data_IF_051880014795
#
_entry.id   IF_051880014795
#
_cell.length_a   1.000
_cell.length_b   1.000
_cell.length_c   1.000
_cell.angle_alpha   90.00
_cell.angle_beta   90.00
_cell.angle_gamma   90.00
#
_symmetry.space_group_name_H-M   'P 1'
#
loop_
_entity.id
_entity.type
_entity.pdbx_description
1 polymer ?
#
# COMPACT_ATOMS: atom_id res chain seq x y z
N UNK A 1 1.43 -7.58 -2.53
CA UNK A 1 2.63 -8.01 -3.01
C UNK A 1 2.60 -9.91 -3.45
N UNK A 2 2.65 -10.03 -1.92
CA UNK A 2 2.15 -11.54 -2.05
C UNK A 2 1.27 -12.33 -2.90
N UNK A 3 0.11 -11.96 -2.81
CA UNK A 3 -1.26 -11.87 -3.64
C UNK A 3 -1.01 -12.10 -5.53
N UNK A 4 -0.04 -11.02 -5.70
CA UNK A 4 0.22 -10.96 -6.95
C UNK A 4 0.77 -12.03 -7.70
N UNK A 5 2.40 -12.27 -6.62
CA UNK A 5 2.97 -13.43 -7.02
C UNK A 5 2.82 -15.10 -7.05
N UNK A 6 1.13 -15.41 -6.22
CA UNK A 6 0.61 -16.18 -6.46
C UNK A 6 -0.73 -16.52 -7.26
N UNK A 7 -0.94 -15.82 -8.25
CA UNK A 7 -2.31 -15.39 -9.43
C UNK A 7 -3.24 -14.87 -8.83
N UNK A 8 -2.63 -14.40 -7.14
CA UNK A 8 -4.18 -13.72 -6.85
C UNK A 8 -3.75 -12.14 -6.55
N UNK A 9 -4.90 -11.45 -7.70
CA UNK A 9 -4.62 -10.13 -7.67
C UNK A 9 -3.72 -9.39 -8.57
N UNK A 10 -3.48 -10.14 -10.02
CA UNK A 10 -2.56 -9.80 -11.15
C UNK A 10 -3.74 -9.89 -12.23
N UNK A 11 -4.58 -8.98 -12.26
CA UNK A 11 -5.53 -8.73 -13.39
C UNK A 11 -5.07 -9.15 -15.02
N UNK A 12 -5.07 -10.16 -15.46
CA UNK A 12 -4.80 -11.05 -16.68
C UNK A 12 -6.03 -10.87 -17.32
N UNK A 13 -6.17 -9.75 -18.57
CA UNK A 13 -7.16 -9.95 -19.43
C UNK A 13 -7.75 -8.57 -19.81
N UNK A 14 -8.33 -8.03 -20.44
CA UNK A 14 -8.72 -6.95 -20.67
C UNK A 14 -9.71 -6.08 -19.81
N UNK A 15 -10.84 -6.99 -18.87
CA UNK A 15 -11.56 -6.42 -18.01
C UNK A 15 -10.99 -6.60 -16.51
N UNK A 16 -10.19 -7.67 -16.12
CA UNK A 16 -9.48 -7.89 -15.32
C UNK A 16 -9.18 -6.72 -14.28
N UNK A 17 -9.79 -6.67 -13.08
CA UNK A 17 -9.52 -6.03 -11.76
C UNK A 17 -8.68 -6.54 -10.77
N UNK A 18 -8.94 -5.74 -9.97
CA UNK A 18 -7.69 -5.87 -8.57
C UNK A 18 -8.43 -7.05 -7.55
N UNK A 19 -10.18 -7.88 -8.10
CA UNK A 19 -10.80 -8.54 -7.34
C UNK A 19 -10.78 -9.90 -7.38
N UNK A 20 -10.07 -10.50 -9.11
CA UNK A 20 -9.88 -11.15 -9.91
C UNK A 20 -9.08 -12.22 -9.27
N UNK A 21 -9.10 -13.44 -8.89
CA UNK A 21 -8.82 -14.29 -8.44
C UNK A 21 -8.21 -15.47 -9.26
N UNK A 22 -7.55 -15.85 -9.97
CA UNK A 22 -7.37 -17.21 -11.05
C UNK A 22 -7.84 -18.06 -10.34
N UNK A 23 -7.91 -19.55 -11.33
CA UNK A 23 -8.89 -20.69 -10.82
C UNK A 23 -7.49 -21.33 -10.44
N UNK A 24 -6.15 -20.85 -11.12
CA UNK A 24 -4.73 -21.87 -10.80
C UNK A 24 -4.30 -21.07 -9.85
N UNK A 25 -4.30 -20.10 -8.47
CA UNK A 25 -3.91 -19.56 -7.96
C UNK A 25 -2.98 -20.67 -7.10
N UNK A 26 -1.81 -20.48 -6.60
CA UNK A 26 -0.99 -21.20 -5.82
C UNK A 26 -1.42 -20.51 -4.56
N UNK A 27 -2.09 -20.95 -3.82
CA UNK A 27 -2.58 -21.27 -2.79
C UNK A 27 -1.03 -21.75 -1.50
N UNK A 28 -0.41 -22.71 -2.03
CA UNK A 28 0.60 -23.39 -1.69
C UNK A 28 1.98 -22.17 -1.52
N UNK A 29 2.10 -22.03 -2.47
CA UNK A 29 3.47 -20.95 -2.51
C UNK A 29 3.13 -19.78 -1.78
N UNK A 30 1.64 -18.99 -1.71
CA UNK A 30 0.93 -18.15 -1.35
C UNK A 30 0.91 -18.36 0.81
N UNK A 31 1.01 -19.21 1.36
CA UNK A 31 0.99 -19.73 2.60
C UNK A 31 2.40 -19.79 2.90
N UNK A 32 3.57 -20.20 1.86
CA UNK A 32 5.00 -20.06 2.29
C UNK A 32 5.09 -18.58 2.21
N UNK A 33 5.26 -18.19 1.52
CA UNK A 33 5.45 -16.74 0.76
C UNK A 33 4.93 -15.63 1.84
N UNK A 34 3.96 -15.70 2.32
CA UNK A 34 3.23 -15.34 3.84
C UNK A 34 3.93 -15.43 5.02
N UNK A 35 4.40 -16.67 5.49
CA UNK A 35 4.95 -17.22 6.60
C UNK A 35 6.17 -16.55 6.46
N UNK A 36 7.42 -16.31 5.37
CA UNK A 36 8.62 -15.77 5.45
C UNK A 36 8.25 -14.16 5.39
N UNK A 37 7.30 -13.39 4.98
CA UNK A 37 6.78 -11.84 5.29
C UNK A 37 6.14 -11.72 6.66
N UNK A 38 5.90 -13.06 7.63
CA UNK A 38 5.01 -12.22 8.81
C UNK A 38 6.55 -11.93 9.69
N UNK A 39 6.23 -10.67 10.60
CA UNK A 39 6.96 -9.82 11.60
C UNK A 39 6.06 -9.93 12.55
N UNK A 40 7.24 -10.07 13.75
CA UNK A 40 6.44 -9.76 15.18
C UNK A 40 7.29 -8.39 15.99
N UNK A 41 6.04 -7.26 15.66
CA UNK A 41 5.98 -6.38 16.64
C UNK A 41 6.18 -5.31 15.65
N UNK A 42 7.38 -3.80 16.40
CA UNK A 42 7.09 -2.79 15.23
C UNK A 42 8.73 -2.33 15.26
N UNK A 43 8.56 -1.74 13.70
CA UNK A 43 9.76 -1.55 12.97
C UNK A 43 10.74 -0.68 13.80
N UNK A 44 12.31 -1.06 14.56
CA UNK A 44 12.94 -0.04 14.66
C UNK A 44 12.97 0.88 13.76
N UNK A 45 13.66 2.02 13.90
CA UNK A 45 14.21 2.92 12.84
C UNK A 45 15.61 3.16 13.00
N UNK A 46 16.25 2.32 14.06
CA UNK A 46 17.58 1.97 14.28
C UNK A 46 18.07 0.60 14.23
N UNK A 47 19.32 0.26 13.76
CA UNK A 47 19.94 -1.07 13.36
C UNK A 47 21.07 -0.50 14.81
N UNK A 48 21.06 -1.85 15.80
CA UNK A 48 21.97 -2.54 16.06
C UNK A 48 22.37 -3.58 15.71
N UNK A 49 23.88 -3.35 15.23
CA UNK A 49 24.81 -4.81 14.66
C UNK A 49 24.67 -5.82 15.58
N UNK A 50 24.48 -5.79 17.14
CA UNK A 50 24.59 -6.88 17.34
C UNK A 50 23.06 -7.96 17.54
N UNK A 51 22.34 -7.16 17.05
CA UNK A 51 20.70 -7.85 16.97
C UNK A 51 20.74 -8.17 15.48
N UNK A 52 21.56 -8.00 14.19
CA UNK A 52 20.82 -8.69 13.43
C UNK A 52 22.29 -9.59 12.91
N UNK A 53 22.04 -10.39 12.50
CA UNK A 53 22.66 -11.06 11.18
C UNK A 53 22.96 -10.50 10.05
N UNK A 54 23.93 -10.58 9.32
CA UNK A 54 24.19 -10.09 7.99
C UNK A 54 23.49 -10.41 6.65
N UNK A 55 23.50 -11.59 6.54
CA UNK A 55 22.83 -12.54 5.94
C UNK A 55 21.74 -12.50 5.77
N UNK A 56 20.70 -12.96 7.05
CA UNK A 56 19.53 -12.54 7.23
C UNK A 56 18.81 -11.50 6.70
N UNK A 57 19.63 -10.43 7.23
CA UNK A 57 19.51 -9.04 6.84
C UNK A 57 19.49 -8.75 5.19
N UNK A 58 20.46 -9.58 4.36
CA UNK A 58 20.59 -9.37 3.37
C UNK A 58 19.65 -10.07 2.66
N UNK A 59 18.89 -11.53 3.09
CA UNK A 59 18.04 -11.87 2.75
C UNK A 59 16.69 -11.05 2.34
N UNK A 60 16.40 -10.49 3.57
CA UNK A 60 15.58 -9.21 3.75
C UNK A 60 15.36 -8.18 2.63
N UNK A 61 16.26 -7.73 2.36
CA UNK A 61 16.84 -6.75 1.53
C UNK A 61 17.00 -6.99 -0.22
N UNK A 62 17.31 -8.24 -0.51
CA UNK A 62 17.53 -8.90 -1.82
C UNK A 62 15.82 -9.15 -2.27
N UNK A 63 15.22 -9.87 -0.98
CA UNK A 63 13.64 -10.11 -1.33
C UNK A 63 13.03 -8.91 -1.97
N UNK A 64 13.32 -7.99 -0.86
CA UNK A 64 12.36 -6.36 -1.29
C UNK A 64 12.41 -6.01 -2.62
N UNK A 65 14.01 -6.02 -3.21
CA UNK A 65 14.44 -5.62 -4.18
C UNK A 65 14.08 -6.60 -5.32
N UNK A 66 13.65 -7.83 -5.35
CA UNK A 66 13.03 -8.68 -6.28
C UNK A 66 11.67 -8.65 -6.04
N UNK A 67 10.89 -8.06 -5.31
CA UNK A 67 9.44 -7.37 -5.62
C UNK A 67 8.91 -6.49 -5.89
N UNK A 68 10.10 -5.18 -5.49
CA UNK A 68 10.14 -3.75 -5.77
C UNK A 68 10.45 -3.60 -7.59
N UNK A 69 10.97 -4.22 -8.06
CA UNK A 69 12.54 -4.24 -9.05
C UNK A 69 12.44 -5.36 -10.14
N UNK A 70 11.05 -6.50 -10.26
CA UNK A 70 10.67 -7.39 -10.81
C UNK A 70 11.44 -7.82 -12.08
N UNK A 71 11.61 -6.83 -12.81
CA UNK A 71 12.67 -6.70 -13.83
C UNK A 71 13.80 -6.85 -14.06
N UNK A 72 14.32 -6.84 -12.96
CA UNK A 72 15.89 -6.74 -12.97
C UNK A 72 16.78 -7.75 -13.43
N UNK A 73 17.41 -7.35 -14.63
CA UNK A 73 17.87 -9.13 -15.07
C UNK A 73 19.14 -9.83 -14.14
N UNK A 74 19.37 -9.30 -12.97
CA UNK A 74 20.74 -10.14 -12.63
C UNK A 74 19.72 -11.05 -11.70
N UNK A 75 20.72 -12.36 -11.28
CA UNK A 75 20.06 -13.18 -10.19
C UNK A 75 20.12 -12.93 -8.90
N UNK A 76 19.40 -13.40 -8.29
CA UNK A 76 19.27 -13.01 -7.24
C UNK A 76 20.66 -13.50 -6.25
N UNK A 77 21.08 -14.78 -6.54
CA UNK A 77 22.76 -14.93 -6.38
C UNK A 77 23.30 -13.37 -6.43
N UNK A 78 23.51 -12.66 -7.56
CA UNK A 78 24.27 -11.62 -7.87
C UNK A 78 23.93 -10.54 -7.02
N UNK A 79 22.57 -10.31 -7.04
CA UNK A 79 21.75 -9.29 -5.73
C UNK A 79 22.33 -9.61 -4.07
N UNK A 80 22.26 -10.60 -3.95
CA UNK A 80 22.41 -11.05 -2.58
C UNK A 80 24.14 -11.11 -2.71
N UNK A 81 24.90 -11.22 -3.31
CA UNK A 81 26.69 -11.22 -3.50
C UNK A 81 27.09 -9.73 -2.85
N UNK A 82 26.16 -8.45 -3.87
CA UNK A 82 26.67 -7.03 -3.96
C UNK A 82 26.40 -6.55 -2.73
N UNK A 83 24.82 -6.77 -2.12
CA UNK A 83 23.72 -6.48 -1.15
C UNK A 83 24.58 -6.82 0.22
N UNK A 84 24.88 -8.27 0.34
CA UNK A 84 25.55 -8.75 1.35
C UNK A 84 26.63 -7.75 1.94
N UNK A 85 28.12 -8.07 0.97
CA UNK A 85 29.50 -7.66 0.93
C UNK A 85 29.11 -5.77 1.32
N UNK A 86 28.06 -4.57 1.12
CA UNK A 86 27.65 -3.42 1.88
C UNK A 86 27.14 -3.51 3.15
N UNK A 87 26.34 -4.25 3.34
CA UNK A 87 25.64 -4.98 4.63
C UNK A 87 26.73 -5.41 5.82
N UNK A 88 27.47 -6.19 5.61
CA UNK A 88 28.55 -6.98 5.93
C UNK A 88 29.78 -5.94 6.75
N UNK A 89 29.98 -5.30 5.59
CA UNK A 89 30.81 -4.11 5.68
C UNK A 89 30.17 -2.63 6.75
N UNK A 90 29.22 -2.24 6.37
CA UNK A 90 28.54 -1.46 7.34
C UNK A 90 28.21 -1.50 8.69
N UNK A 91 27.81 -2.87 9.05
CA UNK A 91 27.48 -3.12 10.42
C UNK A 91 28.26 -3.33 11.39
N UNK A 92 29.96 -3.76 10.43
CA UNK A 92 31.06 -3.79 11.57
C UNK A 92 31.49 -2.44 11.85
N UNK A 93 31.13 -1.49 11.03
CA UNK A 93 31.07 0.36 11.40
C UNK A 93 30.27 0.42 11.91
N UNK A 94 29.37 -0.08 12.43
CA UNK A 94 28.17 0.75 13.49
C UNK A 94 27.19 1.62 12.61
N UNK A 95 27.19 1.49 11.35
CA UNK A 95 25.83 2.36 10.83
C UNK A 95 23.86 1.88 11.23
N UNK A 96 24.00 2.57 12.06
CA UNK A 96 22.51 2.31 12.96
C UNK A 96 21.42 3.00 12.01
N UNK A 97 21.22 3.09 10.82
CA UNK A 97 19.73 3.56 9.84
C UNK A 97 18.99 2.89 8.57
N UNK A 98 18.60 1.90 8.75
CA UNK A 98 17.23 1.40 7.77
C UNK A 98 17.46 2.60 6.16
N UNK A 99 17.53 3.31 6.31
CA UNK A 99 17.51 4.09 5.15
C UNK A 99 18.75 4.37 4.37
N UNK A 100 19.93 4.73 5.39
CA UNK A 100 21.08 4.60 5.24
C UNK A 100 21.44 3.64 4.20
N UNK A 101 21.43 2.70 4.99
CA UNK A 101 21.41 0.84 4.85
C UNK A 101 20.99 1.00 2.83
N UNK A 102 19.64 0.80 2.80
CA UNK A 102 19.37 0.98 1.76
C UNK A 102 19.90 1.92 0.49
N UNK A 103 20.01 3.31 1.33
CA UNK A 103 20.89 4.37 -0.26
C UNK A 103 22.19 3.53 -0.02
N UNK A 104 23.09 2.99 0.51
CA UNK A 104 24.51 2.33 0.16
C UNK A 104 24.34 1.35 -0.38
N UNK A 105 22.77 0.34 -0.50
CA UNK A 105 22.94 -0.66 -0.98
C UNK A 105 22.20 -0.40 -2.79
N UNK A 106 21.30 0.70 -2.59
CA UNK A 106 21.01 0.87 -4.17
C UNK A 106 22.07 1.82 -4.50
N UNK A 107 23.30 2.74 -4.09
CA UNK A 107 24.26 2.73 -5.01
C UNK A 107 25.14 1.60 -5.13
N UNK A 108 25.43 0.96 -4.64
CA UNK A 108 26.11 -0.59 -4.93
C UNK A 108 25.51 -1.02 -6.44
N UNK A 109 24.36 -1.72 -6.08
CA UNK A 109 23.38 -1.96 -7.06
C UNK A 109 23.95 -1.39 -8.58
N UNK A 110 23.37 0.13 -8.48
CA UNK A 110 23.67 1.09 -9.37
C UNK A 110 24.61 1.15 -10.08
N UNK A 111 25.97 1.02 -9.03
CA UNK A 111 27.24 0.80 -9.78
C UNK A 111 27.73 -0.54 -10.35
N UNK A 112 26.81 -1.71 -9.99
CA UNK A 112 26.41 -2.91 -11.04
C UNK A 112 25.46 -2.71 -12.27
N UNK A 113 25.23 -1.57 -12.33
CA UNK A 113 24.68 -1.36 -13.98
C UNK A 113 23.41 -1.35 -13.99
N UNK A 114 22.96 -1.62 -12.39
CA UNK A 114 21.16 -1.56 -12.42
C UNK A 114 19.81 -0.45 -12.15
N UNK A 115 19.33 -0.36 -12.90
CA UNK A 115 18.52 0.66 -13.03
C UNK A 115 17.59 0.89 -11.68
N UNK A 116 17.86 0.87 -10.78
CA UNK A 116 17.14 0.95 -9.49
C UNK A 116 17.12 2.98 -9.48
N UNK A 117 15.86 3.34 -9.17
CA UNK A 117 15.97 5.05 -9.02
C UNK A 117 15.49 5.14 -7.60
N UNK A 118 16.63 5.50 -6.52
CA UNK A 118 16.14 5.68 -5.25
C UNK A 118 14.81 6.59 -4.63
N UNK A 119 14.30 7.22 -5.58
CA UNK A 119 13.34 8.22 -5.64
C UNK A 119 11.86 7.85 -5.98
N UNK A 120 11.87 6.19 -5.82
CA UNK A 120 10.41 5.64 -5.28
C UNK A 120 10.44 4.98 -4.12
N UNK A 121 11.48 4.73 -3.26
CA UNK A 121 11.37 4.63 -1.97
C UNK A 121 10.65 5.80 -1.08
N UNK A 122 9.78 5.27 0.12
CA UNK A 122 8.80 6.23 0.64
C UNK A 122 10.57 6.60 2.21
N UNK A 123 11.54 7.22 1.68
CA UNK A 123 12.65 7.75 2.43
C UNK A 123 12.28 9.42 1.93
N UNK A 124 12.55 10.09 2.86
CA UNK A 124 13.23 11.84 3.65
C UNK A 124 13.80 11.62 1.89
N UNK A 125 13.30 12.55 1.67
CA UNK A 125 14.18 13.52 0.22
C UNK A 125 15.19 14.29 0.75
N UNK A 126 15.53 14.29 1.73
CA UNK A 126 16.82 15.22 2.19
C UNK A 126 17.72 14.10 2.15
N UNK A 127 17.57 12.88 3.06
CA UNK A 127 18.38 11.70 2.70
C UNK A 127 18.59 11.12 1.45
N UNK A 128 17.56 10.55 0.74
CA UNK A 128 18.15 10.65 -1.26
C UNK A 128 19.11 11.86 -1.68
N UNK A 129 19.01 12.72 -1.63
CA UNK A 129 19.79 13.74 -2.36
C UNK A 129 21.05 13.90 -1.52
N UNK A 130 21.28 13.55 -0.55
CA UNK A 130 22.33 13.79 -0.03
C UNK A 130 23.06 12.15 -0.32
N UNK A 131 22.73 11.29 -0.60
CA UNK A 131 22.96 9.93 -1.07
C UNK A 131 23.48 9.92 -2.46
N UNK A 132 22.15 10.51 -3.25
CA UNK A 132 22.16 10.68 -4.89
C UNK A 132 22.04 11.88 -5.48
N UNK A 133 23.44 13.38 -5.18
CA UNK A 133 23.19 14.78 -5.65
C UNK A 133 22.98 14.62 -7.10
N UNK A 134 23.61 13.82 -7.56
CA UNK A 134 23.30 14.10 -9.10
C UNK A 134 21.88 13.49 -10.09
N UNK A 135 21.26 12.94 -9.61
CA UNK A 135 20.33 12.17 -9.52
C UNK A 135 18.65 12.83 -9.16
N UNK A 136 18.42 13.37 -10.17
CA UNK A 136 17.02 14.36 -10.16
C UNK A 136 15.67 13.60 -10.15
N UNK A 137 14.80 13.75 -9.18
CA UNK A 137 13.07 13.46 -9.25
C UNK A 137 12.60 13.05 -10.10
N UNK A 138 11.89 11.57 -10.06
CA UNK A 138 11.87 10.88 -11.77
C UNK A 138 10.30 11.83 -12.03
N UNK A 139 9.63 12.12 -13.23
CA UNK A 139 8.11 12.69 -13.41
C UNK A 139 7.56 11.66 -14.17
N UNK A 140 7.32 10.19 -14.12
CA UNK A 140 7.18 9.05 -14.55
C UNK A 140 7.05 7.99 -13.63
N UNK A 141 6.87 7.22 -13.91
CA UNK A 141 6.16 5.34 -13.17
C UNK A 141 8.18 5.16 -13.08
N UNK A 142 8.34 4.01 -12.16
CA UNK A 142 9.84 3.01 -12.41
C UNK A 142 10.71 2.65 -13.93
N UNK A 143 11.40 2.67 -13.80
CA UNK A 143 12.17 2.60 -15.29
C UNK A 143 12.25 1.29 -15.48
N UNK A 144 11.48 0.75 -16.65
CA UNK A 144 11.77 -0.96 -16.77
C UNK A 144 10.71 -1.45 -16.27
N UNK A 145 9.48 -0.87 -15.34
CA UNK A 145 8.14 -1.47 -14.65
C UNK A 145 7.10 -1.80 -16.08
N UNK A 146 7.29 -3.24 -16.74
CA UNK A 146 5.85 -3.41 -17.07
C UNK A 146 4.76 -3.88 -16.47
N UNK A 147 5.13 -4.65 -15.15
CA UNK A 147 4.34 -5.30 -14.26
C UNK A 147 4.58 -4.90 -12.56
N UNK A 148 3.66 -4.54 -12.26
CA UNK A 148 3.75 -3.79 -10.69
C UNK A 148 3.46 -5.19 -9.96
N UNK A 149 4.42 -5.58 -8.90
CA UNK A 149 4.51 -6.76 -7.99
C UNK A 149 4.17 -6.00 -6.97
N UNK A 150 5.11 -4.92 -6.08
CA UNK A 150 4.67 -3.88 -4.73
C UNK A 150 4.74 -2.66 -6.20
N UNK A 151 3.86 -1.69 -5.96
CA UNK A 151 3.14 -0.71 -6.47
C UNK A 151 4.40 0.70 -5.39
N UNK A 152 5.37 1.41 -5.98
CA UNK A 152 5.80 2.70 -5.22
C UNK A 152 4.60 3.59 -4.04
N UNK A 153 5.02 4.66 -3.37
CA UNK A 153 6.60 4.86 -3.10
C UNK A 153 6.96 3.23 -2.70
N UNK A 154 8.09 2.69 -2.62
CA UNK A 154 8.60 1.59 -2.11
C UNK A 154 9.07 1.42 -0.50
N UNK A 155 8.38 0.81 -0.17
CA UNK A 155 9.26 0.89 1.27
C UNK A 155 10.12 0.32 1.22
N UNK A 156 11.00 0.79 2.31
CA UNK A 156 12.58 0.50 3.28
C UNK A 156 12.03 -1.36 3.93
N UNK A 157 12.88 -1.99 4.10
CA UNK A 157 12.83 -3.42 4.50
C UNK A 157 12.34 -3.29 6.02
N UNK A 158 11.46 -3.89 6.53
CA UNK A 158 10.83 -4.23 7.77
C UNK A 158 11.59 -4.80 8.38
N UNK A 159 12.38 -3.95 9.59
CA UNK A 159 13.19 -4.97 10.75
C UNK A 159 12.65 -5.10 12.10
N UNK A 160 11.53 -5.60 11.52
CA UNK A 160 11.14 -6.21 12.90
C UNK A 160 11.11 -7.62 12.71
N UNK A 161 11.30 -7.86 13.86
CA UNK A 161 11.85 -9.46 13.94
C UNK A 161 11.04 -10.69 13.49
N UNK A 162 12.06 -11.58 12.94
CA UNK A 162 10.92 -12.92 12.91
C UNK A 162 10.20 -13.91 13.84
N UNK A 163 8.94 -13.98 13.39
CA UNK A 163 8.29 -14.76 14.64
C UNK A 163 8.89 -15.98 15.07
N UNK A 164 8.95 -16.59 16.21
CA UNK A 164 9.37 -17.56 17.34
C UNK A 164 8.36 -18.75 17.77
N UNK A 165 8.49 -19.23 18.34
CA UNK A 165 7.71 -20.46 18.48
C UNK A 165 6.47 -19.25 19.86
N UNK A 166 6.90 -19.01 20.58
CA UNK A 166 5.95 -18.13 21.44
C UNK A 166 4.96 -17.32 20.42
N UNK A 167 5.43 -16.84 19.60
CA UNK A 167 4.30 -16.17 18.59
C UNK A 167 3.52 -17.09 17.86
N UNK A 168 3.15 -17.83 18.10
CA UNK A 168 2.17 -18.71 17.41
C UNK A 168 0.40 -18.87 17.79
N UNK A 169 0.61 -18.32 19.05
CA UNK A 169 -0.97 -17.84 19.44
C UNK A 169 -0.84 -16.52 18.84
N UNK A 170 -0.16 -15.62 18.38
CA UNK A 170 -0.42 -14.62 18.15
C UNK A 170 -1.82 -14.27 16.64
N UNK A 171 -2.61 -13.24 16.24
CA UNK A 171 -3.12 -13.25 15.36
C UNK A 171 -2.50 -12.59 14.15
N UNK A 172 -2.45 -12.99 13.16
CA UNK A 172 -2.42 -12.06 11.79
C UNK A 172 -3.08 -11.40 12.02
N UNK A 173 -2.30 -9.88 11.30
CA UNK A 173 -2.35 -8.72 11.20
C UNK A 173 -2.50 -8.62 9.25
N UNK A 174 -3.72 -8.87 8.59
CA UNK A 174 -3.57 -8.37 7.10
C UNK A 174 -4.26 -7.24 6.64
N UNK A 175 -3.22 -6.13 6.26
CA UNK A 175 -3.92 -5.16 5.85
C UNK A 175 -3.42 -4.63 4.65
N UNK A 176 -3.89 -4.69 3.10
CA UNK A 176 -3.96 -3.98 1.49
C UNK A 176 -5.23 -3.36 1.32
N UNK A 177 -5.03 -1.69 0.49
CA UNK A 177 -6.24 -1.03 -0.13
C UNK A 177 -7.21 -2.54 -0.89
N UNK A 178 -6.37 -3.57 -1.56
CA UNK A 178 -6.91 -4.11 -2.69
C UNK A 178 -7.81 -5.41 -2.06
N UNK A 179 -7.51 -5.41 -0.43
CA UNK A 179 -8.04 -6.63 0.16
C UNK A 179 -9.90 -6.22 0.30
N UNK A 180 -9.74 -4.66 0.00
CA UNK A 180 -10.96 -4.52 -0.13
C UNK A 180 -11.97 -5.45 -1.31
N UNK A 181 -11.64 -5.73 -2.29
CA UNK A 181 -12.26 -6.84 -3.05
C UNK A 181 -11.67 -8.23 -3.14
N UNK A 182 -11.15 -8.87 -1.85
CA UNK A 182 -11.35 -10.38 -1.73
C UNK A 182 -11.36 -10.83 -0.58
N UNK A 183 -12.66 -10.26 0.01
CA UNK A 183 -13.09 -10.23 1.50
C UNK A 183 -13.85 -11.62 1.53
N UNK A 184 -14.74 -11.88 0.34
CA UNK A 184 -15.39 -13.30 0.24
C UNK A 184 -14.09 -14.45 -0.06
N UNK A 185 -12.85 -13.83 -0.66
CA UNK A 185 -11.97 -14.64 -0.97
C UNK A 185 -11.50 -15.38 0.57
N UNK A 186 -10.90 -14.45 1.59
CA UNK A 186 -10.33 -14.73 3.18
C UNK A 186 -10.70 -16.13 3.25
N UNK A 187 -12.43 -16.80 3.83
CA UNK A 187 -12.70 -18.07 4.47
C UNK A 187 -11.91 -19.16 3.78
N UNK A 188 -11.76 -18.92 1.61
CA UNK A 188 -10.93 -19.91 1.30
C UNK A 188 -9.73 -19.89 1.79
N UNK A 189 -8.86 -18.81 1.47
CA UNK A 189 -7.36 -18.72 1.84
C UNK A 189 -7.09 -19.15 3.44
N UNK A 190 -8.35 -18.94 4.61
CA UNK A 190 -7.36 -19.54 5.47
C UNK A 190 -8.90 -20.06 6.19
N UNK A 191 -8.85 -21.65 5.95
CA UNK A 191 -9.85 -22.21 6.10
C UNK A 191 -9.97 -22.29 7.71
N UNK A 192 -8.93 -22.11 8.44
CA UNK A 192 -9.29 -23.08 9.58
C UNK A 192 -9.05 -21.63 10.39
N UNK A 193 -9.01 -20.79 10.03
CA UNK A 193 -8.28 -19.29 10.95
C UNK A 193 -10.40 -18.63 11.44
N UNK A 194 -10.12 -17.84 12.72
CA UNK A 194 -11.10 -16.80 12.92
C UNK A 194 -10.78 -15.61 12.39
N UNK A 195 -11.92 -15.28 11.44
CA UNK A 195 -11.48 -14.00 10.58
C UNK A 195 -12.62 -12.75 11.22
N UNK A 196 -12.20 -12.07 11.35
CA UNK A 196 -12.14 -10.76 12.56
C UNK A 196 -12.16 -9.22 11.55
N UNK A 197 -12.88 -8.92 10.77
CA UNK A 197 -13.24 -7.63 10.34
C UNK A 197 -13.12 -6.09 11.01
N UNK A 198 -11.74 -5.13 10.28
CA UNK A 198 -11.75 -3.94 10.88
C UNK A 198 -12.29 -3.07 9.88
N UNK A 199 -12.98 -2.76 9.53
CA UNK A 199 -13.73 -1.66 8.51
C UNK A 199 -13.28 -0.02 8.59
N UNK A 200 -11.93 0.01 8.36
CA UNK A 200 -11.87 1.50 8.18
C UNK A 200 -12.42 2.39 7.72
N UNK A 201 -13.27 3.02 7.65
CA UNK A 201 -14.17 4.32 6.79
C UNK A 201 -13.45 5.93 7.51
N UNK A 202 -13.74 6.69 6.36
CA UNK A 202 -13.54 8.26 6.39
C UNK A 202 -14.69 8.85 5.69
N UNK A 203 -14.65 9.96 5.98
CA UNK A 203 -15.40 11.08 5.12
C UNK A 203 -15.11 11.03 3.75
N UNK A 204 -16.28 10.92 2.54
CA UNK A 204 -15.91 10.82 1.60
C UNK A 204 -15.22 12.05 0.86
N UNK A 205 -15.07 13.09 1.28
CA UNK A 205 -14.73 14.23 1.14
C UNK A 205 -13.01 14.55 1.11
N UNK A 206 -12.47 13.72 2.31
CA UNK A 206 -11.29 14.00 2.71
C UNK A 206 -10.68 12.02 1.76
N UNK A 207 -11.28 11.38 1.65
CA UNK A 207 -11.09 9.92 0.42
C UNK A 207 -10.61 10.86 -0.65
N UNK A 208 -11.64 11.06 -1.08
CA UNK A 208 -11.62 11.69 -2.68
C UNK A 208 -10.04 12.25 -2.86
N UNK A 209 -10.52 13.61 -1.84
CA UNK A 209 -9.43 14.31 -1.73
C UNK A 209 -7.68 13.43 -1.86
N UNK A 210 -7.74 12.60 -0.98
CA UNK A 210 -6.22 12.36 -0.71
C UNK A 210 -6.18 11.02 -1.73
N UNK A 211 -6.90 10.67 -2.58
CA UNK A 211 -6.26 10.24 -4.10
C UNK A 211 -6.07 10.68 -4.92
N UNK A 212 -6.91 11.90 -4.88
CA UNK A 212 -6.81 13.14 -6.38
C UNK A 212 -4.84 13.48 -5.95
N UNK A 213 -4.86 13.72 -5.01
CA UNK A 213 -3.29 14.15 -4.37
C UNK A 213 -2.41 13.09 -4.43
N UNK A 214 -2.40 11.75 -4.51
CA UNK A 214 -1.71 10.65 -4.93
C UNK A 214 -1.54 10.41 -6.25
N UNK A 215 -2.91 10.05 -7.29
CA UNK A 215 -2.86 10.03 -8.62
C UNK A 215 -2.16 10.92 -9.39
N UNK A 216 -1.95 12.81 -8.65
CA UNK A 216 -0.80 13.54 -8.93
C UNK A 216 0.35 13.37 -8.51
N UNK A 217 0.74 12.52 -7.57
CA UNK A 217 1.73 12.50 -7.06
C UNK A 217 2.83 11.12 -7.76
N UNK A 218 4.24 11.35 -8.02
CA UNK A 218 4.85 10.83 -8.40
C UNK A 218 5.24 9.29 -7.89
N UNK A 219 4.48 8.71 -6.85
CA UNK A 219 4.64 7.92 -6.08
C UNK A 219 3.68 7.01 -6.26
N UNK A 220 2.48 6.51 -7.02
CA UNK A 220 1.44 5.98 -6.54
C UNK A 220 1.46 5.12 -7.95
N UNK A 221 2.23 4.97 -9.04
CA UNK A 221 2.13 3.77 -9.95
C UNK A 221 1.25 2.71 -9.63
N UNK A 222 0.49 2.07 -10.17
CA UNK A 222 0.36 0.92 -9.51
C UNK A 222 -0.39 -0.53 -10.31
N UNK A 223 -0.66 0.11 -11.61
CA UNK A 223 -1.41 -0.68 -13.03
C UNK A 223 -0.97 -0.39 -14.17
N UNK A 224 0.40 -1.01 -14.84
CA UNK A 224 0.15 -0.56 -16.38
C UNK A 224 -0.61 -1.21 -17.29
N UNK A 225 -1.33 -0.48 -17.80
CA UNK A 225 -2.53 -0.58 -18.94
C UNK A 225 -2.26 -0.55 -20.08
N UNK A 226 -1.19 -0.45 -20.44
CA UNK A 226 -0.42 -0.37 -21.63
C UNK A 226 -0.80 -1.76 -22.99
N UNK A 227 -1.59 -1.56 -23.44
CA UNK A 227 -2.18 -2.55 -24.56
C UNK A 227 -3.37 -3.19 -24.07
N UNK A 228 -4.07 -2.33 -22.84
CA UNK A 228 -5.27 -2.84 -22.38
C UNK A 228 -6.37 -1.64 -23.07
N UNK A 229 -6.04 -0.41 -22.30
CA UNK A 229 -6.25 0.45 -22.43
C UNK A 229 -5.58 1.96 -22.84
N UNK A 230 -6.45 2.82 -23.52
CA UNK A 230 -5.99 4.24 -23.35
C UNK A 230 -6.55 4.69 -22.36
N UNK A 231 -5.87 5.62 -21.45
CA UNK A 231 -6.35 6.12 -20.25
C UNK A 231 -6.50 8.19 -21.16
N UNK A 232 -6.98 8.23 -20.82
CA UNK A 232 -7.77 9.85 -20.97
C UNK A 232 -8.40 10.29 -20.23
N UNK A 233 -7.63 10.07 -18.76
CA UNK A 233 -8.71 11.21 -18.05
C UNK A 233 -8.09 12.28 -17.54
N UNK A 234 -8.96 13.36 -17.58
CA UNK A 234 -9.26 14.84 -18.17
C UNK A 234 -8.36 15.54 -16.37
N UNK A 235 -7.23 15.73 -16.07
CA UNK A 235 -6.89 16.73 -15.02
C UNK A 235 -5.39 15.41 -14.48
N UNK A 236 -5.19 14.04 -15.31
CA UNK A 236 -4.23 13.54 -15.18
C UNK A 236 -3.08 13.02 -16.37
N UNK A 237 -4.18 12.43 -17.38
CA UNK A 237 -3.49 12.22 -18.58
C UNK A 237 -3.04 13.77 -19.09
N UNK A 238 -1.63 13.37 -19.76
CA UNK A 238 -1.18 14.68 -20.41
C UNK A 238 -0.32 14.22 -21.89
N UNK A 239 0.83 14.99 -21.91
CA UNK A 239 1.20 14.99 -23.12
C UNK A 239 2.50 13.83 -23.01
N UNK A 240 2.96 12.76 -21.51
CA UNK A 240 4.06 12.29 -21.47
C UNK A 240 3.09 10.77 -21.46
N UNK A 241 3.77 10.23 -22.65
CA UNK A 241 3.56 8.72 -23.09
C UNK A 241 2.73 7.76 -21.73
N UNK A 242 3.39 8.03 -20.70
CA UNK A 242 3.13 6.76 -19.28
C UNK A 242 2.03 7.35 -18.77
N UNK A 243 1.56 8.77 -18.83
CA UNK A 243 0.15 9.06 -18.25
C UNK A 243 -0.88 8.45 -18.81
N UNK A 244 -0.90 8.04 -19.68
CA UNK A 244 -1.75 7.20 -20.63
C UNK A 244 -1.70 5.85 -20.62
N UNK A 245 -0.73 4.76 -19.91
CA UNK A 245 -0.07 4.11 -19.34
C UNK A 245 -0.71 3.64 -18.41
N UNK A 246 -0.51 4.51 -17.44
CA UNK A 246 -0.30 4.28 -16.22
C UNK A 246 -2.27 4.37 -14.83
N UNK A 247 -2.56 3.42 -14.34
CA UNK A 247 -3.31 3.74 -13.51
C UNK A 247 -2.73 3.37 -12.28
N UNK A 248 -3.60 4.35 -11.13
CA UNK A 248 -3.04 4.60 -9.89
C UNK A 248 -4.03 3.86 -8.52
N UNK A 249 -3.65 3.45 -7.80
CA UNK A 249 -4.16 2.85 -6.87
C UNK A 249 -5.09 1.62 -7.47
N UNK A 250 -6.21 1.60 -7.08
CA UNK A 250 -7.12 0.24 -6.50
C UNK A 250 -8.11 0.32 -8.28
N UNK A 251 -7.43 -1.02 -9.16
CA UNK A 251 -8.09 -1.18 -10.40
C UNK A 251 -9.48 -2.02 -10.29
N UNK A 252 -10.82 -0.75 -9.81
CA UNK A 252 -11.90 -1.69 -9.20
C UNK A 252 -12.93 -2.28 -10.58
N UNK A 253 -13.64 -3.00 -10.57
CA UNK A 253 -14.47 -3.85 -11.08
C UNK A 253 -15.14 -2.13 -12.23
N UNK A 254 -15.25 -2.65 -13.59
CA UNK A 254 -16.07 -1.81 -14.57
C UNK A 254 -14.91 -0.80 -14.54
N UNK A 255 -13.82 -0.43 -14.31
CA UNK A 255 -12.66 0.92 -14.47
C UNK A 255 -12.41 1.14 -15.92
N UNK A 256 -13.13 -0.05 -17.08
CA UNK A 256 -12.99 0.65 -18.16
C UNK A 256 -13.47 2.20 -18.15
N UNK A 257 -14.97 2.25 -17.84
CA UNK A 257 -15.66 3.20 -17.88
C UNK A 257 -15.21 4.53 -17.04
N UNK A 258 -14.00 4.35 -16.32
CA UNK A 258 -13.38 5.45 -16.06
C UNK A 258 -12.07 6.03 -16.62
N UNK A 259 -11.96 5.76 -18.10
CA UNK A 259 -11.04 6.08 -18.29
C UNK A 259 -10.84 7.07 -18.87
N UNK A 260 -11.61 8.25 -19.58
CA UNK A 260 -11.96 9.18 -20.11
C UNK A 260 -12.58 9.83 -19.13
N UNK A 261 -12.92 9.44 -17.89
CA UNK A 261 -13.58 10.53 -16.34
C UNK A 261 -13.16 11.38 -16.43
N UNK A 262 -13.46 12.37 -15.72
CA UNK A 262 -12.63 13.77 -15.10
C UNK A 262 -11.89 12.70 -13.65
N UNK A 263 -10.38 13.02 -13.41
CA UNK A 263 -10.00 12.35 -12.46
C UNK A 263 -10.47 12.46 -11.09
N UNK A 264 -11.50 13.42 -10.32
CA UNK A 264 -12.39 13.49 -9.21
C UNK A 264 -13.37 12.65 -9.19
N UNK A 265 -13.34 12.40 -10.56
CA UNK A 265 -14.70 11.03 -10.83
C UNK A 265 -14.30 9.60 -10.13
N UNK A 266 -12.57 9.62 -11.38
CA UNK A 266 -12.46 7.93 -11.30
C UNK A 266 -12.20 8.01 -9.73
N UNK A 267 -11.53 9.20 -8.92
CA UNK A 267 -11.02 8.99 -7.72
C UNK A 267 -12.15 8.39 -6.66
N UNK A 268 -13.98 9.21 -6.75
CA UNK A 268 -14.86 9.15 -6.01
C UNK A 268 -15.29 7.53 -6.56
N UNK A 269 -15.19 6.83 -7.52
CA UNK A 269 -15.82 5.73 -8.21
C UNK A 269 -14.85 4.92 -7.91
N UNK A 270 -13.15 4.81 -7.24
CA UNK A 270 -12.56 4.12 -6.49
C UNK A 270 -12.97 4.13 -5.17
N UNK A 271 -13.22 4.73 -4.75
CA UNK A 271 -13.80 5.00 -3.00
C UNK A 271 -14.95 3.80 -3.20
N UNK A 272 -15.97 4.66 -3.81
CA UNK A 272 -16.92 4.23 -3.55
C UNK A 272 -16.91 2.34 -4.33
N UNK A 273 -16.54 2.09 -4.71
CA UNK A 273 -16.22 1.01 -5.19
C UNK A 273 -15.61 -0.28 -4.34
N UNK A 274 -14.26 0.05 -3.77
CA UNK A 274 -13.84 -0.23 -2.74
C UNK A 274 -14.89 -0.49 -1.53
N UNK A 275 -15.56 0.68 -0.78
CA UNK A 275 -16.10 0.57 0.57
C UNK A 275 -17.64 -0.62 0.16
N UNK A 276 -18.29 -0.29 -1.18
CA UNK A 276 -19.32 -1.07 -1.94
C UNK A 276 -19.04 -2.58 -1.62
N UNK A 277 -17.93 -3.20 -2.17
CA UNK A 277 -17.62 -4.89 -2.00
C UNK A 277 -17.09 -4.73 -0.49
N UNK A 278 -17.08 -3.96 0.26
CA UNK A 278 -16.37 -4.40 1.73
C UNK A 278 -17.96 -4.61 1.95
N UNK A 279 -18.88 -3.86 2.41
CA UNK A 279 -20.10 -4.08 2.70
C UNK A 279 -21.20 -4.99 2.09
N UNK A 280 -20.61 -5.66 0.84
CA UNK A 280 -21.60 -6.33 0.28
C UNK A 280 -21.11 -7.87 0.53
N UNK A 281 -19.78 -8.07 0.59
CA UNK A 281 -19.05 -9.30 1.25
C UNK A 281 -19.36 -9.24 2.91
N UNK A 282 -19.66 -8.01 3.20
CA UNK A 282 -19.83 -8.55 4.73
C UNK A 282 -21.20 -9.15 5.07
N UNK A 283 -21.97 -8.29 4.07
CA UNK A 283 -23.55 -8.89 3.99
C UNK A 283 -23.68 -10.01 4.10
N UNK A 284 -22.74 -10.75 2.81
CA UNK A 284 -22.59 -12.29 2.51
C UNK A 284 -22.10 -12.89 2.89
N UNK A 285 -21.49 -12.73 3.64
CA UNK A 285 -20.62 -13.51 4.30
C UNK A 285 -20.76 -13.57 5.86
N UNK A 286 -21.24 -12.65 6.64
CA UNK A 286 -22.00 -12.65 8.10
C UNK A 286 -20.61 -12.42 8.95
N UNK A 287 -19.43 -12.17 8.25
CA UNK A 287 -17.89 -12.14 9.04
C UNK A 287 -17.91 -10.93 10.13
N UNK A 288 -17.92 -11.12 11.49
CA UNK A 288 -17.72 -10.57 12.31
C UNK A 288 -16.55 -9.02 12.05
N UNK A 289 -17.84 -8.24 12.22
CA UNK A 289 -16.59 -6.90 11.75
C UNK A 289 -17.34 -5.60 12.95
N UNK A 290 -16.23 -4.75 12.81
CA UNK A 290 -16.38 -3.40 13.43
C UNK A 290 -16.12 -2.42 12.73
N UNK A 291 -16.54 -1.52 12.00
CA UNK A 291 -17.16 -0.49 11.54
C UNK A 291 -15.83 0.65 12.54
N UNK A 292 -15.00 1.42 11.82
CA UNK A 292 -14.40 2.56 12.90
C UNK A 292 -13.75 3.98 12.13
N UNK A 293 -14.28 5.42 12.27
CA UNK A 293 -14.06 6.48 11.42
C UNK A 293 -12.76 6.85 11.64
N UNK A 294 -11.64 6.72 10.81
CA UNK A 294 -10.41 7.40 10.65
C UNK A 294 -10.43 8.46 11.92
N UNK A 295 -11.45 9.30 11.66
CA UNK A 295 -12.07 10.41 12.55
C UNK A 295 -11.31 10.25 13.87
N UNK A 296 -12.05 9.29 14.40
CA UNK A 296 -11.81 9.09 15.54
C UNK A 296 -10.33 8.26 16.38
N UNK A 297 -9.86 8.13 15.30
CA UNK A 297 -8.54 7.54 15.68
C UNK A 297 -7.75 8.86 15.25
N UNK A 298 -7.81 9.19 14.34
CA UNK A 298 -6.85 10.58 14.67
C UNK A 298 -7.21 11.96 15.42
N UNK A 299 -8.27 11.94 15.96
CA UNK A 299 -8.84 13.02 16.80
C UNK A 299 -8.04 12.59 18.32
N UNK A 300 -6.95 13.48 19.09
CA UNK A 300 -6.31 12.92 20.63
C UNK A 300 -7.90 12.44 21.53
N UNK A 301 -8.89 13.23 21.60
CA UNK A 301 -9.66 12.84 22.55
C UNK A 301 -11.09 11.77 22.48
N UNK A 302 -10.58 10.95 21.04
CA UNK A 302 -11.48 10.02 20.81
C UNK A 302 -10.47 8.56 20.89
N UNK A 303 -9.53 8.63 20.54
CA UNK A 303 -8.54 7.51 19.89
C UNK A 303 -8.18 6.68 21.09
N UNK A 304 -8.21 7.17 22.15
CA UNK A 304 -7.91 6.24 23.17
C UNK A 304 -9.19 5.10 23.55
N UNK A 305 -10.14 5.62 23.26
CA UNK A 305 -11.78 4.58 23.69
C UNK A 305 -11.68 3.89 21.96
N UNK A 306 -11.17 4.49 21.14
CA UNK A 306 -11.48 3.87 20.14
C UNK A 306 -10.64 2.69 19.84
N UNK A 307 -9.11 3.34 20.30
CA UNK A 307 -8.13 1.82 20.11
C UNK A 307 -8.82 0.58 21.47
N UNK A 308 -9.47 0.86 22.10
CA UNK A 308 -9.82 -0.18 23.50
C UNK A 308 -10.87 -1.13 22.41
N UNK A 309 -12.01 0.15 21.85
CA UNK A 309 -13.03 -0.94 21.15
C UNK A 309 -12.86 -1.54 20.00
N UNK A 310 -11.35 -1.42 19.59
CA UNK A 310 -10.87 -2.11 18.39
C UNK A 310 -10.24 -3.21 18.87
N UNK A 311 -9.20 -2.95 20.17
CA UNK A 311 -8.47 -4.40 21.36
C UNK A 311 -9.96 -5.11 21.74
N UNK A 312 -10.61 -4.96 22.10
CA UNK A 312 -11.77 -5.14 22.83
C UNK A 312 -12.90 -6.81 21.61
N UNK A 313 -12.79 -6.04 20.08
CA UNK A 313 -13.48 -6.57 19.20
C UNK A 313 -12.55 -7.65 18.55
N UNK A 314 -11.34 -7.36 18.62
CA UNK A 314 -9.89 -8.22 17.94
C UNK A 314 -10.40 -9.11 18.69
N UNK A 315 -10.66 -9.34 20.46
CA UNK A 315 -10.26 -9.87 21.45
C UNK A 315 -8.76 -9.87 22.40
N UNK A 316 -7.96 -9.24 21.52
CA UNK A 316 -6.51 -8.27 22.00
C UNK A 316 -6.14 -7.97 23.17
N UNK A 317 -5.03 -8.72 23.93
CA UNK A 317 -4.66 -8.15 25.01
C UNK A 317 -3.21 -7.41 24.49
N UNK A 318 -3.23 -6.71 24.42
CA UNK A 318 -2.15 -5.60 23.76
C UNK A 318 -1.97 -4.40 24.35
N UNK A 319 -0.74 -3.38 24.57
CA UNK A 319 -0.84 -2.28 25.04
C UNK A 319 -1.13 -1.75 23.96
N UNK A 320 -1.70 -0.38 24.38
CA UNK A 320 -2.14 1.00 23.15
C UNK A 320 -0.71 1.37 22.00
N UNK A 321 -1.08 1.44 21.28
CA UNK A 321 0.15 1.60 20.13
C UNK A 321 0.13 2.96 20.20
N UNK A 322 1.89 3.45 20.52
CA UNK A 322 1.73 4.68 20.13
C UNK A 322 1.33 5.55 18.82
N UNK A 323 1.39 6.58 18.44
CA UNK A 323 1.28 7.38 17.32
C UNK A 323 2.24 6.92 16.44
N UNK A 324 2.12 5.85 15.20
CA UNK A 324 2.42 5.34 14.57
C UNK A 324 3.04 6.96 13.43
N UNK A 325 4.14 6.84 12.42
CA UNK A 325 4.68 7.38 11.57
C UNK A 325 3.80 7.41 10.45
N UNK A 326 3.56 8.83 9.99
CA UNK A 326 3.04 8.52 8.46
C UNK A 326 4.01 7.87 7.66
N UNK A 327 3.52 7.19 6.62
CA UNK A 327 4.20 6.20 5.95
C UNK A 327 3.32 6.12 4.39
N UNK A 328 3.92 6.31 3.33
CA UNK A 328 2.95 6.51 2.08
C UNK A 328 1.81 7.50 1.90
N UNK A 329 2.71 8.19 2.09
CA UNK A 329 1.76 9.38 2.27
C UNK A 329 2.16 10.92 1.01
N UNK A 330 1.66 11.03 0.27
CA UNK A 330 2.15 12.47 -0.56
C UNK A 330 2.13 13.48 0.33
N UNK A 331 1.09 14.16 1.85
CA UNK A 331 1.44 15.17 2.25
C UNK A 331 0.83 14.75 3.80
N UNK A 332 1.69 15.18 4.93
CA UNK A 332 0.99 14.98 6.17
C UNK A 332 -0.51 15.10 6.07
N UNK A 333 -0.92 14.12 6.81
CA UNK A 333 -2.41 14.40 6.81
C UNK A 333 -2.92 15.94 7.68
N UNK A 334 -3.98 16.76 7.19
CA UNK A 334 -4.65 17.72 7.95
C UNK A 334 -5.81 17.97 7.28
N UNK A 335 -6.88 17.75 9.05
CA UNK A 335 -8.09 18.09 9.10
C UNK A 335 -8.49 18.91 8.10
N UNK A 336 -9.58 19.03 7.33
CA UNK A 336 -10.71 19.51 6.87
C UNK A 336 -9.90 20.43 5.40
N UNK A 337 -8.39 20.13 5.03
CA UNK A 337 -7.86 20.26 3.93
C UNK A 337 -8.52 19.96 2.60
N UNK A 338 -9.60 18.90 2.27
CA UNK A 338 -10.59 18.88 1.20
C UNK A 338 -11.18 19.86 0.87
N UNK A 339 -11.66 21.10 1.83
CA UNK A 339 -12.63 22.17 1.35
C UNK A 339 -11.62 22.96 0.55
N UNK A 340 -10.73 23.03 0.44
CA UNK A 340 -9.67 23.54 -0.95
C UNK A 340 -10.16 23.16 -2.21
N UNK A 341 -10.82 21.88 -1.96
CA UNK A 341 -11.52 21.38 -3.33
C UNK A 341 -12.85 21.37 -2.95
N UNK A 342 -13.64 22.20 -2.93
CA UNK A 342 -14.71 21.63 -1.92
C UNK A 342 -15.87 22.19 -3.34
N UNK A 343 -15.52 22.90 -4.21
CA UNK A 343 -16.02 23.27 -5.22
C UNK A 343 -16.49 22.24 -6.58
N UNK A 344 -15.51 21.39 -6.53
CA UNK A 344 -14.95 19.96 -7.19
C UNK A 344 -15.22 18.50 -6.36
N UNK A 345 -15.09 19.07 -5.21
CA UNK A 345 -15.98 17.42 -4.77
C UNK A 345 -17.26 17.34 -4.35
N UNK A 346 -17.86 18.07 -4.27
CA UNK A 346 -18.75 18.41 -3.37
C UNK A 346 -20.15 18.03 -4.25
N UNK A 347 -20.45 18.18 -5.42
CA UNK A 347 -20.95 17.33 -6.58
C UNK A 347 -21.06 16.12 -6.56
N UNK A 348 -19.77 15.61 -6.80
CA UNK A 348 -19.47 14.20 -6.92
C UNK A 348 -20.03 13.42 -5.64
N UNK A 349 -19.55 13.48 -4.53
CA UNK A 349 -20.03 13.32 -3.49
C UNK A 349 -21.52 13.13 -3.45
N UNK A 350 -22.11 14.03 -3.65
CA UNK A 350 -23.66 14.20 -3.33
C UNK A 350 -24.39 13.16 -4.62
N UNK A 351 -23.44 12.66 -5.74
CA UNK A 351 -24.03 11.85 -6.75
C UNK A 351 -24.15 10.70 -6.49
N UNK A 352 -25.62 10.37 -7.28
CA UNK A 352 -25.95 8.72 -6.56
C UNK A 352 -25.57 7.89 -6.36
N UNK A 353 -24.52 6.71 -6.59
CA UNK A 353 -24.18 6.07 -5.93
C UNK A 353 -22.95 6.38 -4.57
N UNK A 354 -22.50 7.16 -4.78
CA UNK A 354 -21.35 8.09 -3.76
C UNK A 354 -22.26 8.46 -2.87
N UNK A 355 -22.91 8.80 -2.67
CA UNK A 355 -24.11 9.58 -1.82
C UNK A 355 -24.61 8.30 -1.05
N UNK A 356 -25.19 7.21 -1.89
CA UNK A 356 -25.66 5.96 -1.33
C UNK A 356 -24.80 5.18 -0.30
N UNK A 357 -23.40 5.59 -0.88
CA UNK A 357 -22.60 4.59 -0.23
C UNK A 357 -21.99 5.10 1.18
N UNK A 358 -22.00 6.30 0.90
CA UNK A 358 -21.50 7.46 1.94
C UNK A 358 -22.57 7.32 3.10
N UNK A 359 -23.85 7.36 2.43
CA UNK A 359 -24.97 6.70 3.89
C UNK A 359 -24.77 5.72 4.26
N UNK A 360 -24.42 4.45 3.97
CA UNK A 360 -24.34 2.92 4.48
C UNK A 360 -23.18 3.45 5.57
N UNK A 361 -22.39 3.64 5.07
CA UNK A 361 -21.34 4.18 5.83
C UNK A 361 -21.25 5.15 7.55
N UNK A 362 -22.26 6.16 7.41
CA UNK A 362 -22.92 7.08 8.31
C UNK A 362 -22.40 8.20 7.76
N UNK A 363 -21.74 8.82 7.01
CA UNK A 363 -21.81 10.21 6.55
C UNK A 363 -22.70 10.76 5.51
N UNK A 364 -23.35 11.52 6.08
CA UNK A 364 -24.65 12.00 5.93
C UNK A 364 -24.05 13.47 5.23
N UNK A 365 -23.88 13.61 3.80
CA UNK A 365 -23.40 14.76 2.67
C UNK A 365 -24.47 16.01 2.94
N UNK A 366 -25.18 15.68 3.61
CA UNK A 366 -26.02 17.07 4.17
C UNK A 366 -25.52 17.80 5.70
N UNK A 367 -24.91 16.93 6.18
CA UNK A 367 -24.18 17.51 7.08
C UNK A 367 -22.64 17.83 6.91
N UNK A 368 -22.14 17.92 5.51
CA UNK A 368 -20.50 17.76 5.28
C UNK A 368 -20.11 19.12 5.75
N UNK A 369 -20.83 20.08 6.33
CA UNK A 369 -19.76 21.08 6.69
C UNK A 369 -19.27 20.97 8.42
N UNK A 370 -20.05 19.70 8.93
CA UNK A 370 -19.00 18.75 10.18
C UNK A 370 -17.88 17.91 9.93
N UNK A 371 -17.85 17.54 8.62
CA UNK A 371 -16.77 16.48 8.27
C UNK A 371 -15.30 17.50 8.42
N UNK A 372 -14.54 16.86 9.38
CA UNK A 372 -13.12 16.86 9.73
C UNK A 372 -12.38 16.27 8.51
#
# INVERSE_FOLDING_TARGET
>A
MLYKLHGLGLPQGQDAHDGCIADDADLTGFHADLAADVTTGTEPDLIDPRDWDSATLTDRFVRMFAQQWPQCPASAEDIWKIVHEVIAGRLRHGLANRSALLMVCVRALRTAGWQIDPWYFDVDPAIIRAAFPSVPPPTGPPPGLARTVEAPPFLVPSLAPLPDTNDLQRPLLLKASMDAYRLAALPRLFPDAELTVIHLVRNPAASVNGLIDGWLDRGFFSHNLNGRADLRIPGYSGPADWSMQWWNFDLPPGWRNLVDRPLPWVCAAQWCAAHSHILDALEASALPALRVQAEDIMDGATRRATIDTILQHCRLRARRPARSRVVMASRIPEPGRWRRRRAILEPMISSGEIRSCAMRLGYDSTAGDRWK
#
